data_IF_454974844717
#
_entry.id   IF_454974844717
#
_cell.length_a   1.000
_cell.length_b   1.000
_cell.length_c   1.000
_cell.angle_alpha   90.00
_cell.angle_beta   90.00
_cell.angle_gamma   90.00
#
_symmetry.space_group_name_H-M   'P 1'
#
loop_
_entity.id
_entity.type
_entity.pdbx_description
1 polymer ?
#
# COMPACT_ATOMS: atom_id res chain seq x y z
N UNK A 1 -5.56 4.02 8.66
CA UNK A 1 -4.45 3.98 9.63
C UNK A 1 -4.72 3.30 11.14
N UNK A 2 -6.03 2.99 11.69
CA UNK A 2 -6.43 3.02 12.54
C UNK A 2 -5.86 1.43 13.30
N UNK A 3 -6.10 0.59 12.46
CA UNK A 3 -5.19 -1.16 12.87
C UNK A 3 -3.96 -1.24 12.35
N UNK A 4 -3.27 0.46 12.15
CA UNK A 4 -1.59 0.23 12.15
C UNK A 4 -0.58 1.20 13.07
N UNK A 5 0.18 0.49 13.00
CA UNK A 5 1.71 1.77 13.68
C UNK A 5 2.51 2.04 12.81
N UNK A 6 2.61 3.06 12.23
CA UNK A 6 4.12 3.44 11.24
C UNK A 6 5.42 3.37 12.45
N UNK A 7 6.11 2.36 12.31
CA UNK A 7 7.61 2.48 12.51
C UNK A 7 8.68 3.57 11.81
N UNK A 8 8.51 3.33 10.47
CA UNK A 8 9.60 4.46 9.65
C UNK A 8 8.75 4.73 8.32
N UNK A 9 9.23 5.82 7.87
CA UNK A 9 9.17 6.43 6.47
C UNK A 9 10.49 5.43 5.57
N UNK A 10 9.89 4.74 4.73
CA UNK A 10 10.95 3.90 3.65
C UNK A 10 11.31 5.00 2.81
N UNK A 11 10.47 5.28 1.82
CA UNK A 11 10.37 6.09 0.55
C UNK A 11 9.51 7.33 0.43
N UNK A 12 9.59 8.28 -0.72
CA UNK A 12 9.20 9.25 -1.07
C UNK A 12 9.08 9.05 -2.76
N UNK A 13 8.15 9.04 -3.57
CA UNK A 13 8.02 9.04 -4.71
C UNK A 13 7.11 9.80 -5.36
N UNK A 14 7.05 10.07 -6.85
CA UNK A 14 6.26 11.05 -7.41
C UNK A 14 4.66 10.73 -7.02
N UNK A 15 4.18 9.77 -7.40
CA UNK A 15 2.77 9.19 -6.79
C UNK A 15 2.78 8.63 -5.24
N UNK A 16 3.50 8.68 -4.33
CA UNK A 16 3.26 8.52 -2.73
C UNK A 16 3.96 8.23 -2.14
N UNK A 17 3.85 7.78 -0.79
CA UNK A 17 5.29 7.05 -0.12
C UNK A 17 5.03 5.76 0.65
N UNK A 18 5.73 5.10 0.86
CA UNK A 18 6.31 3.89 1.59
C UNK A 18 6.42 3.96 2.72
N UNK A 19 5.67 3.12 3.54
CA UNK A 19 6.08 3.18 5.32
C UNK A 19 6.03 1.67 5.39
N UNK A 20 7.27 1.69 6.19
CA UNK A 20 7.29 0.60 7.22
C UNK A 20 6.70 0.59 8.28
N UNK A 21 5.22 -0.49 8.72
CA UNK A 21 4.42 -0.81 9.59
C UNK A 21 3.99 -1.46 10.37
N UNK A 22 3.45 -1.87 11.80
CA UNK A 22 3.36 -2.68 12.44
C UNK A 22 1.69 -3.08 12.13
N UNK A 23 1.23 -4.38 12.56
CA UNK A 23 0.22 -4.18 13.28
C UNK A 23 -0.53 -3.95 14.57
N UNK A 24 -1.63 -3.48 15.23
CA UNK A 24 -2.00 -3.13 16.40
C UNK A 24 -1.88 -4.39 17.39
N UNK A 25 -2.33 -5.45 16.59
CA UNK A 25 -2.99 -6.70 17.10
C UNK A 25 -1.30 -7.97 17.39
N UNK A 26 -0.55 -7.64 16.15
CA UNK A 26 0.15 -8.30 16.25
C UNK A 26 1.49 -7.16 15.48
N UNK A 27 1.95 -7.03 16.67
CA UNK A 27 3.62 -5.84 16.91
C UNK A 27 4.76 -6.65 16.30
N UNK A 28 5.08 -8.12 15.75
CA UNK A 28 6.04 -8.98 15.39
C UNK A 28 6.41 -8.61 14.06
N UNK A 29 4.83 -8.74 13.36
CA UNK A 29 4.72 -8.90 12.01
C UNK A 29 4.98 -7.55 11.35
N UNK A 30 5.89 -7.66 10.59
CA UNK A 30 6.15 -6.37 9.80
C UNK A 30 5.55 -5.88 8.39
N UNK A 31 5.27 -5.31 7.87
CA UNK A 31 4.33 -4.66 6.53
C UNK A 31 4.92 -3.31 5.66
N UNK A 32 5.31 -3.58 4.63
CA UNK A 32 4.91 -2.35 4.20
C UNK A 32 3.92 -1.94 3.43
N UNK A 33 3.21 -0.40 3.68
CA UNK A 33 2.01 0.19 2.98
C UNK A 33 2.33 1.34 2.35
N UNK A 34 2.18 0.75 1.12
CA UNK A 34 2.31 1.73 0.33
C UNK A 34 1.19 3.09 0.04
N UNK A 35 1.36 4.65 0.45
CA UNK A 35 0.07 5.37 0.34
C UNK A 35 0.65 6.04 -0.54
N UNK A 36 -0.51 5.76 -1.69
CA UNK A 36 -1.12 6.69 -2.91
C UNK A 36 -1.89 7.64 -3.13
N UNK A 37 -2.00 8.96 -3.43
CA UNK A 37 -3.16 9.75 -3.80
C UNK A 37 -3.61 9.01 -5.31
N UNK A 38 -5.15 9.19 -4.81
CA UNK A 38 -6.06 8.75 -6.19
C UNK A 38 -7.27 10.24 -5.85
N UNK A 39 -6.97 10.89 -6.99
CA UNK A 39 -8.03 12.02 -7.92
C UNK A 39 -9.52 11.31 -7.74
N UNK A 40 -10.23 11.53 -6.54
CA UNK A 40 -11.75 10.29 -6.62
C UNK A 40 -12.50 11.31 -7.57
N UNK A 41 -12.34 12.62 -8.07
CA UNK A 41 -13.03 13.11 -9.55
C UNK A 41 -12.43 12.58 -10.49
N UNK A 42 -11.73 11.71 -10.68
CA UNK A 42 -10.81 11.17 -12.13
C UNK A 42 -11.84 9.63 -11.87
N UNK A 43 -12.94 9.51 -13.02
CA UNK A 43 -12.96 7.93 -12.57
C UNK A 43 -12.28 7.06 -13.23
N UNK A 44 -11.12 7.43 -14.37
CA UNK A 44 -10.66 6.86 -15.08
C UNK A 44 -9.45 6.78 -14.28
N UNK A 45 -8.58 7.02 -13.45
CA UNK A 45 -7.64 7.32 -12.80
C UNK A 45 -8.43 5.91 -11.45
N UNK A 46 -9.09 6.22 -10.72
CA UNK A 46 -9.75 5.54 -9.96
C UNK A 46 -10.10 4.13 -10.35
N UNK A 47 -10.60 3.80 -11.56
CA UNK A 47 -10.89 2.03 -12.14
C UNK A 47 -9.25 1.87 -12.59
N UNK A 48 -8.42 2.81 -13.28
CA UNK A 48 -6.96 2.01 -13.17
C UNK A 48 -6.28 1.90 -12.14
N UNK A 49 -6.35 2.39 -11.03
CA UNK A 49 -5.60 2.27 -9.54
C UNK A 49 -6.22 0.83 -8.93
N UNK A 50 -7.76 0.61 -9.23
CA UNK A 50 -8.40 -0.69 -8.63
C UNK A 50 -7.89 -1.91 -9.43
N UNK A 51 -7.75 -1.85 -11.01
CA UNK A 51 -7.48 -2.80 -12.05
C UNK A 51 -6.05 -3.27 -11.17
N UNK A 52 -5.18 -2.29 -11.02
CA UNK A 52 -3.84 -2.44 -10.71
C UNK A 52 -3.93 -3.27 -9.07
N UNK A 53 -4.43 -2.76 -8.25
CA UNK A 53 -5.02 -3.88 -6.99
C UNK A 53 -5.41 -5.05 -6.98
N UNK A 54 -6.16 -4.86 -8.15
CA UNK A 54 -6.82 -6.43 -8.44
C UNK A 54 -5.99 -7.34 -8.82
N UNK A 55 -5.30 -7.27 -9.97
CA UNK A 55 -3.95 -8.14 -10.67
C UNK A 55 -3.25 -8.08 -9.39
N UNK A 56 -2.62 -7.25 -8.88
CA UNK A 56 -1.53 -7.60 -7.18
C UNK A 56 -1.77 -8.68 -6.81
N UNK A 57 -3.24 -8.29 -6.35
CA UNK A 57 -3.89 -9.22 -4.94
C UNK A 57 -4.17 -10.61 -5.40
N UNK A 58 -3.92 -10.97 -7.14
CA UNK A 58 -3.29 -12.18 -7.42
C UNK A 58 -2.39 -12.78 -7.43
N UNK A 59 -1.07 -12.44 -7.36
CA UNK A 59 -0.04 -12.52 -7.67
C UNK A 59 0.92 -13.72 -6.00
N UNK A 60 0.17 -14.99 -6.51
CA UNK A 60 1.03 -15.51 -5.42
C UNK A 60 1.90 -16.31 -5.47
N UNK A 61 3.55 -15.35 -5.45
CA UNK A 61 4.61 -15.80 -6.30
C UNK A 61 5.61 -15.57 -5.06
N UNK A 62 6.73 -16.58 -4.55
CA UNK A 62 7.99 -15.67 -3.63
C UNK A 62 8.70 -14.75 -3.80
N UNK A 63 8.74 -14.78 -5.16
CA UNK A 63 9.54 -13.62 -5.96
C UNK A 63 8.98 -12.23 -6.30
N UNK A 64 7.49 -12.31 -6.36
CA UNK A 64 6.80 -10.81 -6.57
C UNK A 64 5.71 -10.98 -5.40
N UNK A 65 6.13 -9.12 -5.01
CA UNK A 65 5.48 -8.28 -3.85
C UNK A 65 3.92 -8.25 -4.54
#
# INVERSE_FOLDING_TARGET
>A
MESYTVVKRLGVGTYGSAYLITTKHDPGQQLVLKKVKIDEDNEKETQQAMLEVAVLAQLNHPLVL
#
